data_IF_890395721547
#
_entry.id   IF_890395721547
#
_cell.length_a   1.000
_cell.length_b   1.000
_cell.length_c   1.000
_cell.angle_alpha   90.00
_cell.angle_beta   90.00
_cell.angle_gamma   90.00
#
_symmetry.space_group_name_H-M   'P 1'
#
loop_
_entity.id
_entity.type
_entity.pdbx_description
1 polymer ?
#
# COMPACT_ATOMS: atom_id res chain seq x y z
N UNK A 1 42.56 -7.77 -1.42
CA UNK A 1 42.85 -8.10 -0.32
C UNK A 1 42.88 -7.01 0.59
N UNK A 2 41.74 -6.12 1.01
CA UNK A 2 41.71 -5.16 1.69
C UNK A 2 41.97 -5.34 3.33
N UNK A 3 42.64 -4.31 3.97
CA UNK A 3 42.96 -5.12 5.18
C UNK A 3 41.93 -4.44 6.37
N UNK A 4 41.91 -5.33 7.24
CA UNK A 4 40.99 -5.59 8.43
C UNK A 4 41.44 -4.34 9.50
N UNK A 5 40.62 -3.39 9.18
CA UNK A 5 40.92 -2.63 10.45
C UNK A 5 39.60 -3.00 11.56
N UNK A 6 41.05 -2.70 13.06
CA UNK A 6 40.97 -3.28 13.96
C UNK A 6 39.78 -2.87 14.31
N UNK A 7 38.76 -3.15 15.72
CA UNK A 7 37.67 -3.00 16.12
C UNK A 7 37.56 -2.10 16.66
N UNK A 8 38.09 -1.44 17.58
CA UNK A 8 38.44 0.35 17.57
C UNK A 8 38.64 1.22 16.43
N UNK A 9 39.09 1.01 15.37
CA UNK A 9 38.71 1.57 14.53
C UNK A 9 37.81 1.99 13.67
N UNK A 10 36.92 0.98 13.59
CA UNK A 10 35.55 0.72 13.20
C UNK A 10 34.51 1.40 14.24
N UNK A 11 34.93 1.24 15.42
CA UNK A 11 34.00 2.25 16.50
C UNK A 11 34.50 3.81 16.34
N UNK A 12 36.02 4.10 16.34
CA UNK A 12 35.95 5.07 15.81
C UNK A 12 34.80 6.08 14.70
N UNK A 13 35.29 4.98 13.68
CA UNK A 13 34.74 5.59 12.17
C UNK A 13 32.67 5.97 12.57
N UNK A 14 32.51 4.37 13.18
CA UNK A 14 31.12 4.71 13.63
C UNK A 14 30.80 6.18 14.43
N UNK A 15 31.76 6.18 15.30
CA UNK A 15 31.44 7.98 16.66
C UNK A 15 31.31 8.99 15.51
N UNK A 16 32.67 9.09 14.96
CA UNK A 16 32.89 9.92 14.03
C UNK A 16 32.06 10.19 12.90
N UNK A 17 31.36 9.06 12.21
CA UNK A 17 30.05 9.21 11.57
C UNK A 17 28.71 9.15 11.84
N UNK A 18 28.40 8.64 13.30
CA UNK A 18 27.32 8.79 13.94
C UNK A 18 26.48 10.45 13.96
N UNK A 19 27.40 11.35 13.82
CA UNK A 19 27.13 12.62 13.67
C UNK A 19 26.47 12.87 11.88
N UNK A 20 27.05 12.86 10.80
CA UNK A 20 26.76 12.48 9.53
C UNK A 20 25.95 11.80 9.78
N UNK A 21 25.56 10.38 9.94
CA UNK A 21 24.50 9.17 9.92
C UNK A 21 23.25 10.15 10.90
N UNK A 22 23.12 10.69 11.79
CA UNK A 22 22.19 11.21 12.23
C UNK A 22 21.37 12.54 11.97
N UNK A 23 22.78 13.53 11.04
CA UNK A 23 22.29 14.62 10.20
C UNK A 23 21.73 13.86 8.93
N UNK A 24 21.97 12.72 8.39
CA UNK A 24 21.59 11.99 6.55
C UNK A 24 20.33 11.61 7.52
N UNK A 25 20.21 11.10 8.77
CA UNK A 25 18.89 10.34 9.40
C UNK A 25 17.76 11.87 9.19
N UNK A 26 18.44 12.62 10.03
CA UNK A 26 17.81 14.34 10.01
C UNK A 26 17.49 14.15 8.48
N UNK A 27 17.81 14.49 7.35
CA UNK A 27 17.91 15.06 6.25
C UNK A 27 16.99 14.20 5.08
N UNK A 28 17.13 12.82 5.07
CA UNK A 28 15.98 12.24 4.41
C UNK A 28 14.99 11.63 5.37
N UNK A 29 14.95 11.69 6.46
CA UNK A 29 13.52 11.66 7.26
C UNK A 29 12.44 12.96 7.59
N UNK A 30 13.65 14.03 7.55
CA UNK A 30 12.60 15.19 7.74
C UNK A 30 11.71 15.43 6.46
N UNK A 31 11.09 15.26 5.91
CA UNK A 31 10.02 15.74 5.23
C UNK A 31 8.95 16.10 5.60
N UNK A 32 8.78 14.95 6.77
CA UNK A 32 7.83 15.42 8.19
C UNK A 32 8.58 16.27 9.01
N UNK A 33 8.55 17.62 8.52
CA UNK A 33 8.66 18.39 9.69
C UNK A 33 7.41 17.96 10.60
N UNK A 34 7.44 17.69 11.94
CA UNK A 34 6.44 17.54 12.46
C UNK A 34 5.61 18.98 13.09
N UNK A 35 4.31 18.70 12.38
CA UNK A 35 3.28 19.94 13.32
C UNK A 35 3.77 21.41 13.11
N UNK A 36 4.29 21.73 12.11
CA UNK A 36 4.75 23.22 12.00
C UNK A 36 3.75 24.41 11.72
N UNK A 37 3.45 25.21 12.61
CA UNK A 37 2.58 26.54 12.46
C UNK A 37 3.34 27.26 11.43
N UNK A 38 3.11 26.69 10.08
CA UNK A 38 4.02 27.81 8.71
C UNK A 38 3.49 28.68 9.13
N UNK A 39 4.04 30.21 9.57
CA UNK A 39 3.79 31.54 9.57
C UNK A 39 2.61 32.15 10.04
N UNK A 40 2.55 32.56 11.21
CA UNK A 40 1.79 33.11 11.61
C UNK A 40 2.41 34.62 12.45
N UNK A 41 2.71 35.78 10.93
CA UNK A 41 3.10 36.56 11.01
C UNK A 41 1.92 37.98 11.71
N UNK A 42 1.93 38.16 13.02
CA UNK A 42 1.15 39.89 12.84
C UNK A 42 -0.14 39.30 14.33
N UNK A 43 0.22 38.67 15.89
CA UNK A 43 -0.20 38.95 16.67
C UNK A 43 -0.54 40.05 17.12
N UNK A 44 -1.36 40.31 17.16
CA UNK A 44 -1.52 42.13 17.86
C UNK A 44 -3.00 41.67 19.24
N UNK A 45 -2.65 42.13 20.04
CA UNK A 45 -3.38 41.95 21.17
C UNK A 45 -4.86 42.05 21.53
N UNK A 46 -5.84 41.60 21.98
CA UNK A 46 -7.50 42.09 22.13
C UNK A 46 -7.46 43.74 22.31
N UNK A 47 -8.34 44.00 21.50
CA UNK A 47 -9.30 44.91 22.07
C UNK A 47 -9.36 45.37 23.63
N UNK A 48 -9.25 45.70 24.74
CA UNK A 48 -10.06 46.22 26.18
C UNK A 48 -11.44 46.91 25.94
N UNK A 49 -11.81 47.74 25.23
CA UNK A 49 -13.15 48.31 24.87
C UNK A 49 -14.61 47.50 24.73
N UNK A 50 -14.23 46.36 24.40
CA UNK A 50 -15.73 45.78 23.55
C UNK A 50 -16.07 44.86 24.53
N UNK A 51 -17.21 44.93 25.47
CA UNK A 51 -17.73 44.00 25.88
C UNK A 51 -18.56 42.92 25.34
N UNK A 52 -18.90 42.92 23.81
CA UNK A 52 -19.69 42.34 22.85
C UNK A 52 -19.05 41.33 22.61
N UNK A 53 -18.02 41.60 22.37
CA UNK A 53 -16.87 40.25 21.16
C UNK A 53 -15.36 39.58 22.18
N UNK A 54 -15.83 38.83 22.84
CA UNK A 54 -14.75 38.14 23.76
C UNK A 54 -13.83 37.31 22.62
N UNK A 55 -13.90 37.77 21.16
CA UNK A 55 -12.88 37.02 20.17
C UNK A 55 -11.79 38.21 19.92
N UNK A 56 -10.72 37.96 19.49
CA UNK A 56 -10.22 39.06 18.71
C UNK A 56 -10.18 38.59 17.19
N UNK A 57 -10.45 40.69 17.09
CA UNK A 57 -10.43 40.76 15.41
C UNK A 57 -9.29 41.50 14.67
N UNK A 58 -8.79 41.55 13.33
CA UNK A 58 -8.04 42.25 12.56
C UNK A 58 -8.68 42.54 11.62
N UNK A 59 -7.95 43.90 11.31
CA UNK A 59 -8.13 44.81 10.05
C UNK A 59 -7.48 44.20 8.88
N UNK A 60 -7.95 44.45 7.69
CA UNK A 60 -7.58 44.02 6.56
C UNK A 60 -7.11 45.75 6.34
N UNK A 61 -5.19 45.41 5.94
CA UNK A 61 -4.62 45.85 5.29
C UNK A 61 -3.66 47.27 5.47
N UNK A 62 -3.77 46.95 7.56
CA UNK A 62 -2.44 47.63 8.22
C UNK A 62 -2.84 49.44 7.88
N UNK A 63 -3.71 49.29 8.22
CA UNK A 63 -4.07 50.74 9.04
C UNK A 63 -5.12 50.41 10.21
N UNK A 64 -4.46 51.23 10.90
CA UNK A 64 -5.03 51.36 12.75
C UNK A 64 -6.44 52.31 12.70
N UNK A 65 -7.70 51.68 11.63
CA UNK A 65 -8.69 52.46 11.92
C UNK A 65 -9.63 51.41 12.21
N UNK A 66 -9.95 51.42 13.57
CA UNK A 66 -10.99 50.53 14.13
C UNK A 66 -12.35 50.13 13.36
N UNK A 67 -13.22 49.10 12.75
CA UNK A 67 -14.24 48.93 11.72
C UNK A 67 -15.02 49.14 12.73
N UNK A 68 -16.72 49.91 12.85
CA UNK A 68 -17.15 50.29 13.64
C UNK A 68 -18.41 48.80 13.49
N UNK A 69 -18.53 48.34 14.46
CA UNK A 69 -19.05 46.86 14.53
C UNK A 69 -20.32 46.61 13.96
N UNK A 70 -20.97 47.99 14.45
CA UNK A 70 -22.32 48.23 14.28
C UNK A 70 -22.75 48.53 13.11
N UNK A 71 -22.00 49.20 12.34
CA UNK A 71 -22.25 49.35 10.70
C UNK A 71 -21.80 48.34 9.61
N UNK A 72 -21.05 47.43 10.19
CA UNK A 72 -20.62 46.77 9.22
C UNK A 72 -21.64 45.48 8.63
N UNK A 73 -22.17 45.04 7.36
CA UNK A 73 -22.64 44.39 6.57
C UNK A 73 -22.52 42.80 7.32
N UNK A 74 -23.05 42.11 7.73
CA UNK A 74 -23.17 40.47 7.64
C UNK A 74 -22.34 39.90 6.84
N UNK A 75 -21.95 40.07 5.38
CA UNK A 75 -21.36 39.45 4.99
C UNK A 75 -19.39 39.84 5.17
N UNK A 76 -19.33 41.32 5.42
CA UNK A 76 -18.29 41.98 6.15
C UNK A 76 -17.84 41.41 7.75
N UNK A 77 -18.67 41.08 8.23
CA UNK A 77 -18.57 40.21 9.32
C UNK A 77 -18.56 38.99 9.47
N UNK A 78 -18.71 37.98 8.45
CA UNK A 78 -18.70 36.88 7.96
C UNK A 78 -17.02 37.17 7.25
N UNK A 79 -16.73 37.90 6.51
CA UNK A 79 -15.11 38.44 5.89
C UNK A 79 -14.32 38.05 7.16
N UNK A 80 -14.39 38.75 8.33
CA UNK A 80 -13.44 38.62 9.39
C UNK A 80 -13.27 37.75 10.17
N UNK A 81 -14.35 36.81 10.32
CA UNK A 81 -14.43 35.55 10.98
C UNK A 81 -13.27 34.86 9.97
N UNK A 82 -11.70 34.00 10.94
CA UNK A 82 -10.83 33.67 10.13
C UNK A 82 -11.21 32.05 10.31
N UNK A 83 -10.73 31.64 9.08
CA UNK A 83 -11.14 30.09 8.73
C UNK A 83 -10.07 29.62 8.50
N UNK A 84 -10.07 28.37 9.12
CA UNK A 84 -8.86 27.63 9.11
C UNK A 84 -9.41 26.13 8.56
N UNK A 85 -8.41 25.46 7.90
CA UNK A 85 -8.61 24.01 7.31
C UNK A 85 -7.63 23.27 8.15
N UNK A 86 -8.11 21.89 8.54
CA UNK A 86 -7.26 20.70 9.23
C UNK A 86 -7.55 19.81 8.17
N UNK A 87 -6.13 18.71 8.18
CA UNK A 87 -5.94 17.91 6.62
C UNK A 87 -4.84 17.14 7.52
N UNK A 88 -4.61 15.66 7.22
CA UNK A 88 -3.49 14.93 7.05
C UNK A 88 -2.93 14.30 6.29
N UNK A 89 -1.74 13.52 6.47
CA UNK A 89 -1.16 12.38 5.01
C UNK A 89 -1.08 13.25 3.45
N UNK A 90 -1.54 12.77 2.76
CA UNK A 90 -1.77 12.97 1.29
C UNK A 90 -2.73 14.36 0.80
N UNK A 91 -3.68 14.73 1.71
CA UNK A 91 -4.97 15.34 1.86
C UNK A 91 -4.23 16.57 1.50
N UNK A 92 -3.04 16.89 2.86
CA UNK A 92 -2.43 18.27 2.70
C UNK A 92 -1.91 18.66 1.41
N UNK A 93 -1.68 17.81 0.34
CA UNK A 93 -1.44 18.12 -0.59
C UNK A 93 -2.17 18.92 -1.49
N UNK A 94 -3.08 17.78 -1.91
CA UNK A 94 -4.55 18.73 -2.14
C UNK A 94 -4.87 19.96 -1.75
N UNK A 95 -4.98 20.09 -0.32
CA UNK A 95 -5.58 21.46 0.06
C UNK A 95 -4.30 22.37 -0.32
N UNK A 96 -3.06 21.92 -0.52
CA UNK A 96 -2.05 23.16 -0.78
C UNK A 96 -2.43 23.84 -1.96
N UNK A 97 -2.64 22.64 -3.30
CA UNK A 97 -2.70 22.64 -4.50
C UNK A 97 -4.12 23.57 -4.96
N UNK A 98 -5.07 22.93 -3.93
CA UNK A 98 -6.66 23.46 -4.45
C UNK A 98 -6.55 24.83 -3.70
N UNK A 99 -6.01 25.39 -2.61
CA UNK A 99 -5.82 26.97 -1.96
C UNK A 99 -4.86 27.62 -3.24
N UNK A 100 -3.88 27.18 -4.26
CA UNK A 100 -3.29 27.63 -5.11
C UNK A 100 -4.45 28.03 -6.18
N UNK A 101 -4.86 26.93 -6.44
CA UNK A 101 -6.39 26.76 -7.77
C UNK A 101 -6.99 28.20 -7.57
N UNK A 102 -7.55 28.15 -6.38
CA UNK A 102 -8.48 29.42 -5.72
C UNK A 102 -7.67 30.61 -5.92
N UNK A 103 -6.46 30.82 -5.70
CA UNK A 103 -6.08 31.78 -5.30
C UNK A 103 -6.00 32.49 -4.18
N UNK A 104 -6.28 31.82 -3.20
CA UNK A 104 -6.81 31.92 -1.40
C UNK A 104 -5.56 31.57 -0.19
N UNK A 105 -5.86 32.16 0.36
CA UNK A 105 -4.63 31.81 1.83
C UNK A 105 -5.56 31.62 3.10
N UNK A 106 -5.54 30.55 3.66
CA UNK A 106 -5.68 30.36 4.96
C UNK A 106 -4.65 29.34 5.74
N UNK A 107 -5.22 29.62 7.00
CA UNK A 107 -4.71 28.84 7.80
C UNK A 107 -4.98 27.27 7.86
N UNK A 108 -4.08 26.32 7.50
CA UNK A 108 -3.83 25.29 7.65
C UNK A 108 -3.13 24.17 8.45
N UNK A 109 -3.72 23.56 9.46
CA UNK A 109 -3.33 22.86 10.33
C UNK A 109 -3.05 21.34 9.44
N UNK A 110 -1.93 20.91 9.53
CA UNK A 110 -1.12 19.61 9.13
C UNK A 110 -1.25 18.78 10.32
N UNK A 111 -1.45 17.44 10.76
CA UNK A 111 -1.59 16.79 11.86
C UNK A 111 -0.76 15.36 10.64
N UNK A 112 0.33 15.01 11.58
CA UNK A 112 0.90 13.96 10.86
C UNK A 112 0.99 12.66 11.49
N UNK A 113 0.73 12.74 12.76
CA UNK A 113 0.37 11.97 13.68
C UNK A 113 -1.44 12.13 14.21
N UNK A 114 -2.39 11.18 13.62
CA UNK A 114 -3.55 11.47 13.76
C UNK A 114 -3.76 10.45 15.41
N UNK A 115 -2.99 9.12 15.30
CA UNK A 115 -2.72 8.72 16.52
C UNK A 115 -1.01 8.13 17.18
N UNK A 116 -0.97 8.70 18.75
CA UNK A 116 -1.46 9.70 19.40
C UNK A 116 -2.00 10.77 18.77
N UNK A 117 -3.35 11.83 19.18
CA UNK A 117 -3.21 13.36 18.91
C UNK A 117 -2.53 14.32 18.89
N UNK A 118 -2.03 15.02 18.37
CA UNK A 118 -1.59 16.06 18.94
C UNK A 118 -2.66 17.45 19.72
N UNK A 119 -2.88 17.10 20.66
CA UNK A 119 -4.27 18.11 21.62
C UNK A 119 -3.65 19.46 21.65
N UNK A 120 -2.51 19.67 21.64
CA UNK A 120 -2.14 21.04 22.28
C UNK A 120 -1.86 21.71 21.18
N UNK A 121 -1.81 21.78 19.68
CA UNK A 121 -1.25 22.19 18.75
C UNK A 121 -2.43 22.19 18.15
N UNK A 122 -3.51 21.57 17.96
CA UNK A 122 -5.05 21.49 17.85
C UNK A 122 -5.54 22.33 18.20
N UNK A 123 -5.64 23.05 19.61
CA UNK A 123 -5.95 23.87 20.45
C UNK A 123 -5.74 25.05 20.06
N UNK A 124 -4.19 25.06 20.07
CA UNK A 124 -3.61 26.57 19.59
C UNK A 124 -4.04 26.92 18.16
N UNK A 125 -4.15 25.99 17.35
CA UNK A 125 -4.78 26.15 16.16
C UNK A 125 -6.46 26.77 16.06
N UNK A 126 -7.20 26.10 17.05
CA UNK A 126 -8.55 26.31 17.12
C UNK A 126 -8.55 27.81 17.97
N UNK A 127 -7.97 28.45 18.33
CA UNK A 127 -7.83 29.28 19.18
C UNK A 127 -7.47 30.87 18.48
N UNK A 128 -7.08 30.60 17.16
CA UNK A 128 -6.84 30.95 16.51
C UNK A 128 -7.96 31.58 14.94
N UNK A 129 -9.04 30.54 14.97
CA UNK A 129 -9.58 30.68 13.54
C UNK A 129 -11.02 30.22 14.57
N UNK A 130 -12.01 30.97 13.83
CA UNK A 130 -13.40 31.14 14.27
C UNK A 130 -14.23 29.45 13.80
N UNK A 131 -13.79 29.19 12.43
CA UNK A 131 -13.57 27.38 12.46
C UNK A 131 -13.23 26.59 11.69
N UNK A 132 -13.01 25.59 11.51
CA UNK A 132 -12.43 24.53 10.92
C UNK A 132 -12.88 23.85 9.75
N UNK A 133 -12.48 23.70 8.97
CA UNK A 133 -13.06 22.95 7.35
C UNK A 133 -12.27 21.51 8.04
N UNK A 134 -12.34 20.28 8.10
CA UNK A 134 -11.85 19.18 8.18
C UNK A 134 -11.61 18.97 6.67
N UNK A 135 -10.43 18.29 5.97
CA UNK A 135 -10.34 17.78 4.86
C UNK A 135 -9.58 16.29 5.28
N UNK A 136 -9.99 15.35 5.15
CA UNK A 136 -9.54 13.89 5.36
C UNK A 136 -9.81 12.80 4.39
N UNK A 137 -9.04 11.93 4.14
CA UNK A 137 -9.41 10.69 2.92
C UNK A 137 -10.17 9.35 4.77
N UNK A 138 -10.74 8.65 4.01
CA UNK A 138 -11.42 7.45 4.53
C UNK A 138 -12.35 7.70 5.99
N UNK A 139 -11.67 7.21 7.18
CA UNK A 139 -12.80 7.65 8.09
C UNK A 139 -12.36 9.33 8.87
N UNK A 140 -13.38 10.01 9.72
CA UNK A 140 -13.74 11.28 10.38
C UNK A 140 -12.24 11.13 11.62
N UNK A 141 -11.20 10.32 11.54
CA UNK A 141 -10.32 10.34 12.67
C UNK A 141 -9.50 11.78 13.48
N UNK A 142 -9.04 12.49 12.31
CA UNK A 142 -9.11 13.83 12.58
C UNK A 142 -10.10 14.77 12.80
N UNK A 143 -11.20 14.62 12.63
CA UNK A 143 -12.47 15.22 13.26
C UNK A 143 -13.41 15.22 14.11
N UNK A 144 -13.16 14.05 14.42
CA UNK A 144 -13.40 13.60 15.82
C UNK A 144 -13.07 14.02 16.96
N UNK A 145 -10.98 13.71 16.72
CA UNK A 145 -10.41 14.22 17.13
C UNK A 145 -10.36 15.58 18.08
N UNK A 146 -10.93 16.93 16.93
CA UNK A 146 -11.07 17.91 16.57
C UNK A 146 -11.96 18.52 17.64
N UNK A 147 -12.82 17.85 17.20
CA UNK A 147 -14.33 17.67 18.30
C UNK A 147 -14.01 17.24 19.89
N UNK A 148 -13.01 16.40 20.35
CA UNK A 148 -12.74 16.39 21.34
C UNK A 148 -11.99 17.18 21.93
N UNK A 149 -10.80 17.68 21.24
CA UNK A 149 -10.05 18.66 21.85
C UNK A 149 -10.67 20.06 21.84
N UNK A 150 -11.64 20.43 20.62
CA UNK A 150 -12.59 21.19 21.26
C UNK A 150 -13.47 21.27 22.61
N UNK A 151 -13.77 20.24 22.53
CA UNK A 151 -15.04 20.05 24.28
C UNK A 151 -13.97 20.11 25.38
N UNK A 152 -12.48 19.90 24.95
CA UNK A 152 -11.97 19.42 26.36
C UNK A 152 -11.62 20.85 27.01
N UNK A 153 -10.55 21.39 25.99
CA UNK A 153 -10.56 22.99 26.12
C UNK A 153 -11.45 24.13 26.06
N UNK A 154 -12.70 23.60 26.21
CA UNK A 154 -14.04 24.61 26.30
C UNK A 154 -13.98 25.63 25.34
N UNK A 155 -13.42 25.27 23.80
CA UNK A 155 -13.48 26.47 22.52
C UNK A 155 -14.45 26.32 21.81
N UNK A 156 -14.58 27.63 21.41
CA UNK A 156 -15.64 27.60 20.60
C UNK A 156 -15.55 27.85 19.03
N UNK A 157 -14.73 27.33 18.50
CA UNK A 157 -14.57 27.05 17.05
C UNK A 157 -15.45 26.27 16.64
N UNK A 158 -16.02 26.30 15.42
CA UNK A 158 -17.00 25.52 14.68
C UNK A 158 -15.87 24.99 13.88
N UNK A 159 -16.96 23.57 13.85
CA UNK A 159 -15.94 22.11 12.97
C UNK A 159 -16.83 21.56 12.17
N UNK A 160 -16.50 21.49 10.72
CA UNK A 160 -17.09 21.49 9.53
C UNK A 160 -16.51 20.19 8.50
N UNK A 161 -16.50 19.34 8.17
CA UNK A 161 -16.21 18.75 8.05
C UNK A 161 -17.40 17.12 7.41
N UNK A 162 -17.47 15.77 8.40
CA UNK A 162 -18.01 14.50 6.98
C UNK A 162 -19.10 14.54 8.33
N UNK A 163 -19.14 14.91 8.92
CA UNK A 163 -20.28 14.86 10.15
C UNK A 163 -21.44 15.39 10.12
N UNK A 164 -21.21 16.78 9.49
CA UNK A 164 -22.63 17.48 9.43
C UNK A 164 -22.65 17.61 7.63
N UNK A 165 -21.72 16.73 6.99
CA UNK A 165 -22.18 16.49 5.71
C UNK A 165 -21.39 17.38 4.36
N UNK A 166 -20.47 18.08 5.15
CA UNK A 166 -20.01 19.02 4.09
C UNK A 166 -18.39 18.76 2.97
N UNK A 167 -18.12 17.33 3.64
CA UNK A 167 -16.77 16.56 3.11
C UNK A 167 -17.75 15.37 3.04
N UNK A 168 -17.59 14.66 1.66
CA UNK A 168 -18.08 13.32 1.53
C UNK A 168 -17.69 12.45 2.65
N UNK A 169 -18.13 11.19 2.64
CA UNK A 169 -17.51 9.95 3.84
C UNK A 169 -17.13 8.94 2.80
N UNK A 170 -17.21 9.14 1.47
CA UNK A 170 -16.65 7.85 1.19
C UNK A 170 -16.54 8.67 -0.66
N UNK A 171 -15.64 7.86 -1.28
CA UNK A 171 -14.63 8.59 -2.40
C UNK A 171 -13.46 9.07 -2.20
N UNK A 172 -12.48 9.47 -3.84
CA UNK A 172 -11.39 10.03 -3.57
C UNK A 172 -11.10 11.56 -2.93
N UNK A 173 -10.59 12.05 -2.87
CA UNK A 173 -10.64 13.15 -2.01
C UNK A 173 -9.27 13.79 -3.05
N UNK A 174 -9.20 14.15 -4.47
CA UNK A 174 -9.13 15.20 -4.92
C UNK A 174 -8.14 16.44 -4.92
N UNK A 175 -7.77 17.35 -5.72
CA UNK A 175 -7.00 18.83 -5.59
C UNK A 175 -8.12 19.41 -6.00
N UNK A 176 -8.90 18.85 -7.03
CA UNK A 176 -9.92 19.56 -7.47
C UNK A 176 -11.57 19.00 -6.42
N UNK A 177 -11.79 18.07 -5.87
CA UNK A 177 -12.45 18.31 -4.63
C UNK A 177 -12.31 18.96 -3.90
N UNK A 178 -10.75 19.24 -3.13
CA UNK A 178 -10.67 19.77 -2.35
C UNK A 178 -10.97 21.63 -2.76
N UNK A 179 -10.52 22.05 -4.08
CA UNK A 179 -10.66 23.45 -4.54
C UNK A 179 -12.26 24.04 -4.57
N UNK A 180 -12.94 22.58 -4.71
CA UNK A 180 -14.29 22.92 -4.42
C UNK A 180 -14.99 23.12 -3.45
N UNK A 181 -14.72 22.07 -2.81
CA UNK A 181 -15.10 22.24 -1.01
C UNK A 181 -14.97 23.39 -0.06
N UNK A 182 -13.18 24.33 -0.58
CA UNK A 182 -12.84 24.67 -0.13
C UNK A 182 -13.24 26.22 -0.39
N UNK A 183 -13.62 26.35 -1.98
CA UNK A 183 -14.62 27.53 -2.33
C UNK A 183 -15.21 27.47 -2.02
N UNK A 184 -16.49 27.22 -1.52
CA UNK A 184 -17.33 27.08 -0.87
C UNK A 184 -17.69 27.25 0.16
N UNK A 185 -16.32 26.46 0.95
CA UNK A 185 -16.06 26.81 2.90
C UNK A 185 -16.03 28.75 3.07
N UNK A 186 -14.61 28.93 1.65
CA UNK A 186 -14.44 29.97 2.11
C UNK A 186 -14.98 31.19 1.61
N UNK A 187 -15.82 30.98 0.76
CA UNK A 187 -16.69 32.24 -0.36
C UNK A 187 -15.85 32.88 -1.75
N UNK A 188 -14.76 31.53 -2.11
CA UNK A 188 -14.13 32.06 -3.15
C UNK A 188 -14.30 31.31 -4.49
N UNK A 189 -14.56 31.99 -5.17
CA UNK A 189 -14.47 30.85 -6.71
C UNK A 189 -13.59 30.70 -7.21
N UNK A 190 -13.76 29.43 -8.16
CA UNK A 190 -12.10 28.90 -8.62
C UNK A 190 -11.95 29.66 -9.67
N UNK A 191 -10.55 30.11 -9.75
CA UNK A 191 -9.84 30.74 -10.59
C UNK A 191 -10.32 29.82 -11.67
N UNK A 192 -10.26 30.43 -13.19
CA UNK A 192 -10.48 29.83 -14.00
C UNK A 192 -8.94 29.08 -14.93
N UNK A 193 -8.60 28.17 -14.44
CA UNK A 193 -7.22 27.43 -14.24
C UNK A 193 -6.83 26.34 -16.02
N UNK A 194 -8.38 26.82 -16.56
CA UNK A 194 -8.47 26.28 -18.38
C UNK A 194 -9.10 24.56 -17.74
N UNK A 195 -10.24 24.06 -18.10
CA UNK A 195 -10.54 22.79 -17.64
C UNK A 195 -9.93 21.46 -18.47
N UNK A 196 -8.81 20.83 -17.95
CA UNK A 196 -7.97 19.61 -18.27
C UNK A 196 -9.37 19.32 -18.72
N UNK A 197 -9.34 18.92 -19.79
CA UNK A 197 -10.57 17.97 -20.94
C UNK A 197 -11.55 17.09 -20.23
N UNK A 198 -12.86 17.50 -19.86
CA UNK A 198 -13.92 16.44 -19.29
C UNK A 198 -13.45 14.76 -19.27
N UNK A 199 -13.45 14.17 -20.53
CA UNK A 199 -12.32 13.13 -21.17
C UNK A 199 -10.90 12.48 -20.94
N UNK A 200 -10.33 12.22 -20.17
CA UNK A 200 -9.44 11.67 -20.76
C UNK A 200 -8.97 11.12 -21.73
N UNK A 201 -7.53 11.31 -22.63
CA UNK A 201 -7.70 10.30 -23.34
C UNK A 201 -7.77 8.95 -23.18
N UNK A 202 -8.44 8.14 -23.89
CA UNK A 202 -8.21 6.76 -23.73
C UNK A 202 -6.98 6.07 -23.14
N UNK A 203 -6.28 5.59 -21.75
CA UNK A 203 -5.08 5.46 -21.20
C UNK A 203 -4.83 3.57 -21.89
N UNK A 204 -4.08 3.17 -21.95
CA UNK A 204 -3.54 1.92 -22.42
C UNK A 204 -3.59 0.73 -21.14
N UNK A 205 -4.54 -0.12 -21.41
CA UNK A 205 -4.65 -0.93 -20.02
C UNK A 205 -3.50 -1.45 -19.06
N UNK A 206 -3.11 -1.07 -18.02
CA UNK A 206 -1.91 -1.44 -17.40
C UNK A 206 -2.29 -2.73 -16.64
N UNK A 207 -2.83 -3.80 -16.45
CA UNK A 207 -3.17 -5.02 -15.42
C UNK A 207 -1.90 -5.16 -14.71
N UNK A 208 -2.76 -5.25 -13.49
CA UNK A 208 -1.51 -5.53 -12.30
C UNK A 208 -0.97 -6.68 -13.17
N UNK A 209 0.49 -6.89 -12.79
CA UNK A 209 0.90 -7.87 -13.26
C UNK A 209 2.27 -8.25 -12.31
N UNK A 210 2.90 -9.58 -12.30
CA UNK A 210 4.29 -9.83 -11.48
C UNK A 210 5.26 -9.76 -12.41
N UNK A 211 6.20 -9.25 -11.80
CA UNK A 211 7.89 -9.22 -12.46
C UNK A 211 8.42 -9.91 -13.06
N UNK A 212 8.84 -10.19 -13.99
CA UNK A 212 9.77 -10.78 -15.32
C UNK A 212 10.33 -11.69 -13.67
N UNK A 213 9.78 -12.92 -13.96
CA UNK A 213 10.32 -14.26 -13.37
C UNK A 213 9.92 -14.43 -11.88
N UNK A 214 9.00 -13.47 -11.35
CA UNK A 214 8.44 -13.94 -10.40
C UNK A 214 8.17 -15.44 -9.64
N UNK A 215 8.38 -15.71 -8.73
CA UNK A 215 8.30 -17.42 -8.45
C UNK A 215 6.74 -17.83 -8.26
N UNK A 216 5.58 -16.67 -8.20
CA UNK A 216 3.90 -16.70 -7.47
C UNK A 216 3.81 -16.95 -8.56
N UNK A 217 4.44 -16.53 -10.26
CA UNK A 217 3.60 -17.22 -11.37
C UNK A 217 3.96 -18.55 -12.04
N UNK A 218 5.18 -18.89 -11.42
CA UNK A 218 5.48 -20.72 -11.09
C UNK A 218 4.24 -21.80 -10.34
N UNK A 219 4.26 -21.29 -9.37
CA UNK A 219 3.50 -21.54 -8.33
C UNK A 219 1.90 -21.91 -8.92
N UNK A 220 1.33 -20.43 -9.18
CA UNK A 220 0.13 -20.09 -9.92
C UNK A 220 -0.07 -20.82 -10.77
N UNK A 221 0.68 -20.99 -12.09
CA UNK A 221 0.73 -21.88 -13.23
C UNK A 221 0.95 -23.64 -12.79
N UNK A 222 1.27 -23.98 -11.89
CA UNK A 222 1.55 -25.06 -12.07
C UNK A 222 0.11 -25.82 -11.05
N UNK A 223 -0.71 -25.21 -10.11
CA UNK A 223 -1.68 -25.00 -9.86
C UNK A 223 -3.05 -25.22 -10.99
N UNK A 224 -2.84 -24.41 -11.59
CA UNK A 224 -3.74 -24.10 -12.75
C UNK A 224 -3.44 -25.09 -14.01
N UNK A 225 -2.37 -25.31 -13.90
CA UNK A 225 -2.27 -27.00 -14.81
C UNK A 225 -2.31 -28.35 -14.70
N UNK A 226 -2.32 -28.30 -12.75
CA UNK A 226 -2.64 -29.12 -11.66
C UNK A 226 -4.22 -29.52 -11.79
N UNK A 227 -4.84 -28.59 -12.00
CA UNK A 227 -6.15 -28.27 -11.56
C UNK A 227 -7.12 -28.33 -13.09
N UNK A 228 -6.22 -28.65 -13.94
CA UNK A 228 -7.45 -28.41 -15.55
C UNK A 228 -8.42 -29.25 -15.37
N UNK A 229 -9.52 -28.83 -15.82
CA UNK A 229 -10.68 -29.69 -15.76
C UNK A 229 -11.47 -30.54 -14.21
N UNK A 230 -11.25 -30.05 -13.38
CA UNK A 230 -11.46 -29.81 -12.20
C UNK A 230 -11.89 -28.86 -11.61
N UNK A 231 -13.01 -29.33 -10.60
CA UNK A 231 -13.47 -28.35 -9.62
C UNK A 231 -12.88 -27.46 -8.52
N UNK A 232 -12.06 -26.67 -8.54
CA UNK A 232 -11.44 -25.82 -7.66
C UNK A 232 -11.41 -24.64 -7.47
N UNK A 233 -11.64 -23.68 -6.11
CA UNK A 233 -11.50 -22.77 -5.44
C UNK A 233 -10.15 -21.90 -5.18
N UNK A 234 -10.24 -20.97 -5.71
CA UNK A 234 -8.40 -20.43 -5.61
C UNK A 234 -8.98 -18.96 -4.68
N UNK A 235 -8.56 -19.40 -3.31
CA UNK A 235 -8.92 -18.39 -1.92
C UNK A 235 -7.23 -17.78 -2.03
N UNK A 236 -7.34 -16.51 -2.47
CA UNK A 236 -6.25 -15.88 -2.46
C UNK A 236 -6.77 -14.56 -1.29
N UNK A 237 -5.19 -14.04 -1.07
CA UNK A 237 -5.09 -12.97 0.03
C UNK A 237 -3.86 -12.26 -0.30
N UNK A 238 -3.84 -10.94 0.32
CA UNK A 238 -3.19 -9.53 0.39
C UNK A 238 -1.60 -9.72 0.25
N UNK A 239 -1.06 -9.47 -1.14
CA UNK A 239 0.51 -9.78 -1.12
C UNK A 239 0.94 -9.78 -2.84
N UNK A 240 1.97 -9.68 -3.04
CA UNK A 240 2.12 -9.88 -4.52
C UNK A 240 1.16 -10.30 -5.12
N UNK A 241 0.96 -11.67 -4.80
CA UNK A 241 0.07 -12.50 -5.20
C UNK A 241 -1.04 -12.88 -5.46
N UNK A 242 -1.42 -11.54 -5.35
CA UNK A 242 -2.99 -11.19 -5.58
C UNK A 242 -3.06 -10.81 -6.46
N UNK A 243 -1.72 -9.99 -7.43
CA UNK A 243 -1.65 -9.76 -9.05
C UNK A 243 -1.99 -10.67 -9.49
N UNK A 244 -2.03 -12.13 -9.40
CA UNK A 244 -2.12 -13.42 -9.95
C UNK A 244 -3.77 -13.63 -10.52
N UNK A 245 -4.59 -12.64 -9.91
CA UNK A 245 -5.85 -12.32 -9.98
C UNK A 245 -5.83 -12.59 -11.91
N UNK A 246 -4.99 -11.41 -12.12
CA UNK A 246 -5.12 -11.35 -13.78
C UNK A 246 -5.34 -12.64 -14.53
N UNK A 247 -5.62 -11.96 -15.92
CA UNK A 247 -5.48 -12.93 -17.14
C UNK A 247 -3.59 -12.87 -17.07
N UNK A 248 -3.23 -13.63 -17.91
CA UNK A 248 -3.67 -14.94 -18.29
C UNK A 248 -3.48 -16.13 -16.91
N UNK A 249 -3.58 -15.74 -15.98
CA UNK A 249 -3.02 -16.92 -14.62
C UNK A 249 -4.78 -16.99 -14.07
N UNK A 250 -5.41 -15.89 -13.78
CA UNK A 250 -6.66 -16.21 -13.23
C UNK A 250 -6.64 -17.21 -11.97
N UNK A 251 -6.02 -17.16 -10.84
CA UNK A 251 -5.34 -17.57 -9.91
C UNK A 251 -6.07 -16.82 -8.20
N UNK A 252 -7.47 -16.89 -8.44
CA UNK A 252 -7.86 -15.95 -7.01
C UNK A 252 -9.16 -15.59 -7.44
N UNK A 253 -10.03 -16.47 -6.91
CA UNK A 253 -11.21 -16.49 -6.87
C UNK A 253 -11.86 -14.95 -6.11
N UNK A 254 -11.37 -14.89 -4.83
CA UNK A 254 -11.36 -14.38 -3.89
C UNK A 254 -10.41 -14.04 -3.63
N UNK A 255 -10.33 -12.16 -2.28
CA UNK A 255 -9.32 -11.37 -1.99
C UNK A 255 -9.88 -10.67 -0.81
N UNK A 256 -9.55 -10.56 0.62
CA UNK A 256 -10.13 -10.10 1.20
C UNK A 256 -9.16 -9.14 2.21
N UNK A 257 -8.57 -9.88 2.83
CA UNK A 257 -7.35 -9.49 4.18
C UNK A 257 -6.28 -10.61 4.62
N UNK A 258 -5.06 -9.35 5.08
CA UNK A 258 -3.96 -10.81 5.28
C UNK A 258 -4.70 -11.67 6.27
N UNK A 259 -4.38 -13.01 5.27
CA UNK A 259 -4.48 -14.12 6.48
C UNK A 259 -6.42 -14.66 6.16
N UNK A 260 -7.55 -14.08 5.27
CA UNK A 260 -8.64 -13.99 4.93
C UNK A 260 -8.87 -15.43 3.86
N UNK A 261 -7.36 -15.66 2.70
CA UNK A 261 -7.74 -16.71 2.44
C UNK A 261 -8.00 -17.99 3.12
N UNK A 262 -6.83 -18.02 3.77
CA UNK A 262 -7.06 -19.46 4.66
C UNK A 262 -8.74 -19.54 5.66
N UNK A 263 -9.22 -19.06 6.19
CA UNK A 263 -10.50 -19.21 7.09
C UNK A 263 -12.07 -18.82 5.56
N UNK A 264 -11.71 -18.12 4.40
CA UNK A 264 -12.68 -18.30 2.96
C UNK A 264 -12.58 -19.79 2.92
N UNK A 265 -11.35 -20.04 2.64
CA UNK A 265 -10.98 -21.80 2.43
C UNK A 265 -12.15 -22.61 3.43
N UNK A 266 -11.86 -22.25 4.28
CA UNK A 266 -12.52 -23.18 5.34
C UNK A 266 -14.14 -23.08 5.20
N UNK A 267 -14.30 -21.75 5.23
CA UNK A 267 -15.94 -21.98 5.09
C UNK A 267 -16.95 -22.33 3.79
N UNK A 268 -15.94 -22.07 2.77
CA UNK A 268 -16.04 -22.77 1.19
C UNK A 268 -16.17 -24.44 1.20
N UNK A 269 -14.82 -24.99 2.00
CA UNK A 269 -15.00 -26.27 2.21
C UNK A 269 -16.43 -26.68 2.80
N UNK A 270 -16.77 -26.03 4.00
CA UNK A 270 -18.13 -26.20 4.53
C UNK A 270 -19.48 -26.22 3.92
N UNK A 271 -19.50 -25.48 3.35
CA UNK A 271 -20.30 -24.90 2.31
C UNK A 271 -20.70 -25.43 0.73
N UNK A 272 -19.93 -25.91 0.38
CA UNK A 272 -19.87 -26.23 -0.74
C UNK A 272 -18.79 -27.61 -0.91
N UNK A 273 -20.04 -29.04 -0.59
CA UNK A 273 -20.07 -29.57 -0.52
C UNK A 273 -18.77 -31.19 -1.38
N UNK A 274 -18.36 -30.41 -2.42
CA UNK A 274 -17.49 -31.08 -3.62
C UNK A 274 -16.68 -29.98 -4.48
N UNK A 275 -15.59 -30.42 -4.86
CA UNK A 275 -14.38 -29.58 -5.15
C UNK A 275 -13.15 -29.64 -4.22
N UNK A 276 -11.77 -28.98 -4.53
CA UNK A 276 -10.95 -28.69 -3.99
C UNK A 276 -10.68 -26.69 -3.65
N UNK A 277 -10.95 -26.86 -2.22
CA UNK A 277 -10.44 -25.56 -1.83
C UNK A 277 -9.28 -25.03 -1.95
N UNK A 278 -8.10 -23.90 -2.35
CA UNK A 278 -7.11 -23.47 -2.26
C UNK A 278 -7.14 -22.41 -1.05
N UNK A 279 -5.82 -22.53 -0.54
CA UNK A 279 -5.88 -21.22 0.04
C UNK A 279 -4.59 -20.46 -0.44
N UNK A 280 -4.24 -19.37 -0.60
CA UNK A 280 -2.71 -18.78 -0.64
C UNK A 280 -2.55 -17.74 -0.04
N UNK A 281 -1.21 -18.02 0.45
CA UNK A 281 -0.66 -17.15 1.50
C UNK A 281 0.87 -16.70 1.27
N UNK A 282 1.32 -15.76 1.18
CA UNK A 282 2.48 -15.45 1.25
C UNK A 282 3.53 -15.51 2.62
N UNK A 283 4.83 -16.02 2.84
CA UNK A 283 5.43 -16.28 3.99
C UNK A 283 5.14 -14.85 5.10
N UNK A 284 5.41 -13.73 4.66
CA UNK A 284 5.01 -12.48 5.87
C UNK A 284 3.75 -12.71 6.37
N UNK A 285 2.68 -12.77 5.39
CA UNK A 285 1.34 -13.20 5.82
C UNK A 285 1.23 -14.04 6.63
N UNK A 286 1.77 -15.24 6.45
CA UNK A 286 1.52 -16.27 7.45
C UNK A 286 1.64 -16.70 9.03
N UNK A 287 3.21 -15.66 8.95
CA UNK A 287 3.67 -15.21 10.24
C UNK A 287 2.81 -14.01 11.40
N UNK A 288 2.31 -13.19 10.02
CA UNK A 288 1.74 -11.90 10.74
C UNK A 288 0.14 -12.57 11.15
N UNK A 289 -0.91 -12.96 10.16
CA UNK A 289 -1.92 -13.57 10.90
C UNK A 289 -2.70 -14.82 10.09
N UNK A 290 -1.72 -15.36 9.59
CA UNK A 290 -2.16 -16.95 8.52
C UNK A 290 -1.89 -17.84 9.75
N UNK A 291 -1.52 -18.08 10.48
CA UNK A 291 -1.00 -19.65 11.62
C UNK A 291 -2.26 -19.68 12.13
N UNK A 292 -2.60 -18.72 12.82
CA UNK A 292 -4.09 -19.11 13.43
C UNK A 292 -5.24 -19.89 12.63
N UNK A 293 -5.56 -19.19 11.63
CA UNK A 293 -5.86 -19.67 10.68
C UNK A 293 -6.04 -20.97 10.53
N UNK A 294 -4.54 -21.39 10.14
CA UNK A 294 -4.16 -22.71 10.06
C UNK A 294 -4.51 -23.87 11.31
N UNK A 295 -4.17 -23.39 12.26
CA UNK A 295 -4.32 -23.96 13.91
C UNK A 295 -6.25 -24.12 13.84
N UNK A 296 -7.19 -23.16 12.92
CA UNK A 296 -8.40 -23.68 13.62
C UNK A 296 -8.75 -24.66 12.24
N UNK A 297 -8.18 -24.41 11.03
CA UNK A 297 -8.34 -25.06 9.97
C UNK A 297 -8.33 -26.71 10.44
N UNK A 298 -7.37 -27.38 10.79
CA UNK A 298 -6.30 -28.82 11.73
C UNK A 298 -7.38 -29.18 12.88
N UNK A 299 -7.57 -28.07 13.70
CA UNK A 299 -8.63 -28.49 14.67
C UNK A 299 -9.75 -29.21 14.11
N UNK A 300 -10.49 -28.44 13.39
CA UNK A 300 -12.05 -28.16 12.82
C UNK A 300 -11.87 -29.33 11.29
N UNK A 301 -10.58 -30.08 11.04
CA UNK A 301 -10.23 -31.18 10.21
C UNK A 301 -10.76 -30.91 8.77
N UNK A 302 -10.66 -29.54 8.19
CA UNK A 302 -11.16 -28.86 7.18
C UNK A 302 -10.55 -29.52 5.96
N UNK A 303 -11.10 -30.01 4.80
CA UNK A 303 -10.44 -30.76 3.84
C UNK A 303 -9.92 -29.14 2.46
N UNK A 304 -9.02 -28.95 3.18
CA UNK A 304 -8.54 -27.52 2.32
C UNK A 304 -6.79 -28.04 1.93
N UNK A 305 -6.81 -27.22 0.89
CA UNK A 305 -5.06 -27.41 0.46
C UNK A 305 -4.69 -25.96 0.88
N UNK A 306 -3.75 -25.34 1.32
CA UNK A 306 -2.93 -24.33 1.84
C UNK A 306 -1.69 -24.36 0.94
N UNK A 307 -1.36 -23.62 0.00
CA UNK A 307 -0.53 -22.93 -0.78
C UNK A 307 0.10 -21.89 -0.46
N UNK A 308 1.66 -22.02 0.61
CA UNK A 308 2.43 -20.53 0.95
C UNK A 308 3.50 -20.49 0.21
N UNK A 309 3.35 -19.32 -0.22
CA UNK A 309 4.07 -18.75 -1.33
C UNK A 309 5.28 -18.12 -0.64
N UNK A 310 6.52 -18.75 -0.66
CA UNK A 310 7.28 -18.29 -0.03
C UNK A 310 8.68 -17.62 -0.96
N UNK A 311 8.62 -16.29 -0.70
CA UNK A 311 10.02 -15.57 -1.65
C UNK A 311 10.60 -14.65 -0.93
N UNK A 312 11.00 -15.66 0.71
CA UNK A 312 11.76 -14.64 1.40
C UNK A 312 11.19 -13.43 1.92
N UNK A 313 10.67 -12.58 1.36
CA UNK A 313 10.52 -11.30 1.93
C UNK A 313 9.03 -10.62 1.91
N UNK A 314 9.01 -9.61 2.68
CA UNK A 314 7.58 -9.09 2.44
C UNK A 314 7.43 -8.05 1.23
N UNK A 315 7.45 -8.64 0.17
CA UNK A 315 7.75 -7.66 -1.47
C UNK A 315 6.67 -6.48 -1.47
N UNK A 316 5.81 -6.73 -1.47
CA UNK A 316 4.39 -5.90 -2.07
C UNK A 316 4.62 -4.39 -1.09
N UNK A 317 4.89 -4.70 0.01
CA UNK A 317 4.89 -3.35 0.83
C UNK A 317 6.39 -2.59 1.22
N UNK A 318 7.31 -3.02 0.03
CA UNK A 318 8.79 -2.46 0.15
C UNK A 318 9.63 -2.93 1.14
N UNK A 319 9.56 -4.45 1.12
CA UNK A 319 10.98 -5.36 1.71
C UNK A 319 10.68 -5.72 3.30
N UNK A 320 9.87 -4.68 3.71
CA UNK A 320 10.14 -5.34 5.24
C UNK A 320 10.15 -6.71 5.80
N UNK A 321 11.02 -6.45 7.34
CA UNK A 321 11.28 -7.71 8.29
C UNK A 321 10.28 -8.60 8.15
N UNK A 322 10.34 -9.81 8.33
CA UNK A 322 9.40 -11.11 8.55
C UNK A 322 10.37 -12.06 9.39
N UNK A 323 9.45 -13.03 10.31
CA UNK A 323 10.29 -14.16 10.70
C UNK A 323 10.75 -15.08 10.08
N UNK A 324 10.98 -15.08 9.09
CA UNK A 324 11.77 -16.51 8.20
C UNK A 324 12.92 -15.40 7.53
N UNK A 325 13.33 -14.49 7.59
CA UNK A 325 14.40 -13.67 6.91
C UNK A 325 15.60 -13.82 7.43
N UNK A 326 15.19 -14.23 8.84
CA UNK A 326 16.68 -14.08 9.58
C UNK A 326 17.10 -12.95 9.78
N UNK A 327 16.40 -11.63 9.80
CA UNK A 327 17.02 -10.49 10.29
C UNK A 327 15.55 -10.00 10.53
N UNK A 328 15.87 -8.65 11.90
CA UNK A 328 14.78 -8.26 13.11
C UNK A 328 15.07 -6.99 12.49
N UNK A 329 13.40 -6.09 12.43
CA UNK A 329 13.13 -4.66 12.32
C UNK A 329 14.68 -3.71 11.90
N UNK A 330 15.48 -3.88 12.98
CA UNK A 330 16.45 -3.14 12.82
C UNK A 330 17.69 -3.15 11.64
N UNK A 331 17.32 -4.42 11.10
CA UNK A 331 18.42 -5.08 9.88
C UNK A 331 19.31 -6.18 10.40
N UNK A 332 19.55 -6.40 12.19
CA UNK A 332 20.63 -7.08 12.66
C UNK A 332 20.36 -8.28 12.26
N UNK A 333 21.14 -9.42 12.44
CA UNK A 333 20.55 -11.21 12.31
C UNK A 333 19.69 -11.65 13.66
N UNK A 334 19.11 -11.80 13.14
CA UNK A 334 17.80 -12.95 14.20
C UNK A 334 17.75 -14.74 13.86
N UNK A 335 17.07 -15.26 15.18
CA UNK A 335 16.54 -15.96 14.31
C UNK A 335 15.63 -16.46 13.26
N UNK A 336 15.75 -16.96 12.26
CA UNK A 336 14.93 -17.82 11.41
C UNK A 336 13.90 -18.65 11.40
N UNK A 337 12.63 -18.53 11.48
CA UNK A 337 11.53 -19.45 12.56
C UNK A 337 11.10 -20.48 10.81
N UNK A 338 11.05 -21.46 10.88
CA UNK A 338 10.71 -22.57 9.85
C UNK A 338 9.24 -22.57 9.81
N UNK A 339 8.41 -22.21 8.28
CA UNK A 339 7.39 -22.46 8.15
C UNK A 339 6.98 -23.85 8.44
N UNK A 340 7.65 -24.71 7.51
CA UNK A 340 7.36 -26.17 7.65
C UNK A 340 7.46 -26.82 9.44
N UNK A 341 8.65 -26.28 10.12
CA UNK A 341 8.08 -27.03 11.19
C UNK A 341 7.08 -26.44 11.85
N UNK A 342 6.83 -25.33 11.83
CA UNK A 342 4.95 -25.22 12.23
C UNK A 342 4.14 -25.62 12.09
N UNK A 343 3.87 -25.82 10.73
CA UNK A 343 3.01 -26.58 10.17
C UNK A 343 3.00 -28.01 10.78
N UNK A 344 4.41 -28.42 10.68
CA UNK A 344 4.78 -30.17 11.69
C UNK A 344 4.05 -29.79 12.70
N UNK A 345 4.27 -29.19 13.41
CA UNK A 345 3.57 -28.71 14.60
C UNK A 345 1.89 -28.63 14.99
N UNK A 346 1.38 -28.27 14.21
CA UNK A 346 0.05 -27.90 14.31
C UNK A 346 -0.80 -28.98 13.55
N UNK A 347 0.03 -30.04 13.16
CA UNK A 347 -0.29 -31.60 12.31
C UNK A 347 -1.47 -31.69 11.70
N UNK A 348 -0.56 -30.58 10.28
CA UNK A 348 -0.97 -30.30 8.92
C UNK A 348 -0.54 -31.97 8.53
N UNK A 349 -1.75 -32.51 7.75
CA UNK A 349 -1.62 -34.26 7.42
C UNK A 349 -0.23 -34.65 6.37
N UNK A 350 -0.22 -33.52 5.08
CA UNK A 350 0.85 -33.84 4.04
C UNK A 350 1.25 -31.77 4.01
N UNK A 351 2.95 -32.13 4.31
CA UNK A 351 3.85 -30.72 3.61
C UNK A 351 4.74 -31.22 2.25
N UNK A 352 4.11 -30.22 1.40
CA UNK A 352 5.71 -30.99 0.43
C UNK A 352 6.11 -29.27 0.28
N UNK A 353 7.16 -29.15 -0.05
CA UNK A 353 8.32 -27.92 -0.58
C UNK A 353 8.65 -28.06 -1.60
N UNK A 354 8.94 -27.55 -2.54
CA UNK A 354 8.89 -27.49 -3.78
C UNK A 354 9.25 -26.11 -4.48
N UNK A 355 10.23 -26.02 -5.35
CA UNK A 355 10.94 -25.10 -6.20
C UNK A 355 9.43 -24.64 -7.54
N UNK A 356 9.04 -23.32 -7.32
CA UNK A 356 8.20 -23.60 -8.44
C UNK A 356 8.47 -22.97 -9.77
N UNK A 357 9.67 -23.09 -9.85
CA UNK A 357 10.38 -23.46 -11.16
C UNK A 357 10.84 -24.39 -11.82
N UNK A 358 10.59 -25.55 -10.93
CA UNK A 358 10.40 -27.29 -11.44
C UNK A 358 9.47 -27.25 -11.52
N UNK A 359 8.52 -27.16 -12.93
CA UNK A 359 7.22 -26.92 -12.96
C UNK A 359 6.87 -28.43 -13.08
N UNK A 360 7.57 -29.24 -13.32
CA UNK A 360 6.84 -30.91 -13.83
C UNK A 360 6.76 -31.30 -12.20
N UNK A 361 7.73 -31.06 -11.27
CA UNK A 361 7.36 -31.69 -10.21
C UNK A 361 6.74 -30.84 -9.27
N UNK A 362 6.41 -29.05 -9.57
CA UNK A 362 5.55 -28.23 -8.81
C UNK A 362 4.16 -28.99 -9.22
N UNK A 363 3.68 -29.26 -10.39
CA UNK A 363 2.28 -29.63 -10.95
C UNK A 363 2.24 -31.15 -10.27
N UNK A 364 3.42 -31.83 -10.09
CA UNK A 364 2.88 -33.14 -9.18
C UNK A 364 2.52 -33.19 -8.18
N UNK A 365 4.05 -32.34 -7.52
CA UNK A 365 2.85 -32.14 -5.99
C UNK A 365 1.63 -31.19 -5.57
N UNK A 366 1.07 -30.62 -6.61
CA UNK A 366 -0.13 -30.42 -6.30
C UNK A 366 -1.02 -30.97 -6.12
N UNK A 367 -1.30 -32.02 -7.65
CA UNK A 367 -2.02 -32.89 -7.84
C UNK A 367 -2.09 -34.06 -6.78
N UNK A 368 -0.60 -34.44 -6.06
CA UNK A 368 -0.48 -35.06 -4.61
C UNK A 368 -1.65 -34.58 -3.76
N UNK A 369 -1.24 -33.23 -3.55
CA UNK A 369 -2.10 -32.72 -2.37
C UNK A 369 -3.26 -32.47 -2.70
N UNK A 370 -4.30 -31.82 -3.44
CA UNK A 370 -5.42 -32.09 -4.36
C UNK A 370 -6.02 -33.64 -4.30
N UNK A 371 -5.54 -34.97 -4.33
CA UNK A 371 -6.24 -35.86 -4.41
C UNK A 371 -5.93 -36.47 -2.68
N UNK A 372 -5.22 -35.66 -1.43
CA UNK A 372 -5.10 -36.29 -0.22
C UNK A 372 -6.39 -35.46 0.87
N UNK A 373 -6.23 -36.14 1.66
CA UNK A 373 -7.24 -35.79 2.39
C UNK A 373 -6.96 -34.56 4.05
N UNK A 374 -7.94 -33.93 4.91
CA UNK A 374 -7.49 -33.04 5.69
C UNK A 374 -6.78 -31.92 5.57
N UNK A 375 -5.79 -31.23 6.19
CA UNK A 375 -5.27 -29.60 5.87
C UNK A 375 -3.80 -30.76 5.44
N UNK A 376 -3.87 -30.03 3.95
CA UNK A 376 -2.31 -30.26 3.45
C UNK A 376 -1.48 -28.63 3.01
N UNK A 377 -0.29 -29.02 2.67
CA UNK A 377 0.19 -28.07 2.75
C UNK A 377 1.34 -27.92 1.62
N UNK A 378 1.08 -26.64 0.43
CA UNK A 378 2.04 -26.80 -0.40
C UNK A 378 3.01 -25.84 -0.13
N UNK A 379 4.70 -25.63 0.17
CA UNK A 379 5.21 -24.19 -0.02
C UNK A 379 6.24 -24.42 -0.92
N UNK A 380 5.72 -23.42 -1.67
CA UNK A 380 6.34 -23.08 -2.88
C UNK A 380 7.29 -22.29 -2.36
N UNK A 381 8.85 -22.61 -2.66
CA UNK A 381 10.07 -21.87 -2.17
C UNK A 381 10.91 -21.31 -3.49
N UNK A 382 10.93 -19.73 -3.50
CA UNK A 382 11.76 -19.04 -4.67
C UNK A 382 12.12 -17.90 -4.10
N UNK A 383 13.08 -17.58 -4.12
CA UNK A 383 13.37 -16.21 -3.53
C UNK A 383 12.98 -14.89 -4.48
N UNK A 384 12.28 -14.31 -3.85
CA UNK A 384 11.86 -12.64 -5.11
C UNK A 384 12.83 -11.78 -5.71
N UNK A 385 12.56 -11.97 -6.88
CA UNK A 385 13.47 -11.46 -8.07
C UNK A 385 14.02 -9.90 -7.44
N UNK A 386 13.60 -9.22 -6.63
CA UNK A 386 13.92 -8.09 -5.98
C UNK A 386 15.20 -7.92 -5.41
N UNK A 387 15.17 -9.85 -4.57
CA UNK A 387 16.48 -10.34 -3.59
C UNK A 387 17.31 -9.94 -4.76
N UNK A 388 18.68 -10.03 -3.88
CA UNK A 388 20.23 -9.90 -4.65
C UNK A 388 20.16 -11.37 -5.02
N UNK A 389 20.38 -11.64 -6.44
CA UNK A 389 20.59 -13.16 -6.67
C UNK A 389 21.66 -12.82 -8.07
N UNK A 390 21.55 -14.52 -9.07
CA UNK A 390 22.24 -14.47 -10.01
C UNK A 390 21.03 -14.05 -10.87
N UNK A 391 21.28 -13.09 -11.86
CA UNK A 391 20.43 -12.93 -12.93
C UNK A 391 21.44 -13.66 -14.60
N UNK A 392 20.40 -13.76 -15.29
CA UNK A 392 20.25 -14.33 -16.40
C UNK A 392 19.27 -13.92 -17.69
N UNK A 393 19.68 -14.05 -18.82
CA UNK A 393 18.60 -13.80 -20.04
C UNK A 393 17.99 -15.51 -20.69
N UNK A 394 17.14 -15.50 -20.93
CA UNK A 394 16.17 -16.21 -22.06
C UNK A 394 16.29 -15.78 -23.24
N UNK A 395 16.37 -16.81 -24.41
CA UNK A 395 16.54 -15.94 -25.43
C UNK A 395 15.54 -17.08 -26.38
N UNK A 396 14.77 -16.85 -27.40
CA UNK A 396 14.43 -17.13 -28.27
C UNK A 396 14.53 -17.59 -29.80
N UNK A 397 15.34 -18.96 -29.85
CA UNK A 397 15.34 -19.55 -31.60
C UNK A 397 14.06 -19.08 -32.11
N UNK A 398 14.51 -18.18 -32.81
CA UNK A 398 13.32 -17.10 -33.86
C UNK A 398 12.68 -18.41 -35.10
N UNK A 399 14.07 -19.86 -35.71
CA UNK A 399 14.16 -20.22 -36.55
C UNK A 399 13.11 -21.76 -35.97
N UNK A 400 13.43 -21.72 -35.19
CA UNK A 400 12.55 -23.07 -34.35
C UNK A 400 11.02 -22.47 -33.83
N UNK A 401 10.58 -21.19 -34.03
CA UNK A 401 9.87 -20.49 -33.22
C UNK A 401 8.23 -21.02 -33.90
N UNK A 402 7.43 -21.58 -33.86
CA UNK A 402 6.35 -22.03 -34.73
C UNK A 402 5.20 -20.85 -34.41
N UNK A 403 5.50 -19.68 -33.82
CA UNK A 403 4.57 -18.31 -33.46
C UNK A 403 3.25 -18.87 -32.55
N UNK A 404 3.61 -20.04 -31.89
CA UNK A 404 2.33 -20.44 -31.03
C UNK A 404 1.86 -19.69 -29.47
N UNK A 405 2.45 -18.86 -29.53
CA UNK A 405 2.20 -17.92 -28.12
C UNK A 405 2.23 -18.35 -27.50
N UNK A 406 2.29 -19.72 -26.34
CA UNK A 406 1.64 -20.15 -25.60
C UNK A 406 2.49 -19.98 -24.62
N UNK A 407 3.77 -19.72 -24.54
CA UNK A 407 4.37 -19.00 -23.48
C UNK A 407 3.93 -17.22 -23.19
N UNK A 408 3.71 -16.65 -23.77
CA UNK A 408 2.88 -15.50 -23.50
C UNK A 408 1.50 -15.58 -23.03
N UNK A 409 0.57 -16.38 -23.65
CA UNK A 409 -0.83 -16.51 -23.29
C UNK A 409 -1.17 -17.35 -22.17
N UNK A 410 -0.43 -18.27 -21.36
CA UNK A 410 -0.32 -18.92 -20.47
C UNK A 410 0.14 -18.46 -19.35
N UNK A 411 1.07 -17.48 -19.40
CA UNK A 411 2.59 -17.01 -18.44
C UNK A 411 2.28 -15.88 -18.10
N UNK A 412 1.75 -14.89 -18.76
CA UNK A 412 1.54 -13.78 -18.53
C UNK A 412 3.07 -12.73 -18.06
N UNK A 413 4.39 -13.15 -18.95
CA UNK A 413 5.86 -12.57 -18.16
C UNK A 413 5.85 -11.23 -18.51
N UNK A 414 6.16 -10.28 -18.14
CA UNK A 414 6.27 -8.81 -18.57
C UNK A 414 7.75 -8.62 -19.78
N UNK A 415 8.52 -9.61 -19.68
CA UNK A 415 9.61 -9.72 -20.21
C UNK A 415 9.17 -10.70 -21.48
N UNK A 416 7.78 -10.93 -22.28
CA UNK A 416 7.71 -11.77 -23.23
C UNK A 416 6.50 -11.36 -24.28
N UNK A 417 6.95 -10.57 -25.18
CA UNK A 417 6.02 -9.82 -26.08
C UNK A 417 5.69 -10.65 -27.40
N UNK A 418 4.99 -10.36 -28.44
CA UNK A 418 5.11 -10.73 -29.73
C UNK A 418 5.87 -9.58 -30.69
N UNK A 419 7.05 -10.11 -31.26
CA UNK A 419 7.83 -9.38 -32.03
C UNK A 419 7.26 -9.17 -33.41
N UNK A 420 7.85 -8.35 -34.69
CA UNK A 420 7.63 -8.03 -35.79
C UNK A 420 7.15 -9.32 -36.35
N UNK A 421 7.98 -10.41 -36.52
CA UNK A 421 7.47 -11.58 -37.17
C UNK A 421 6.96 -12.35 -36.53
N UNK A 422 5.82 -11.86 -35.78
CA UNK A 422 4.47 -12.70 -35.50
C UNK A 422 5.05 -13.92 -34.32
N UNK A 423 6.74 -14.14 -33.86
CA UNK A 423 7.24 -14.80 -33.02
C UNK A 423 7.56 -14.38 -31.60
N UNK A 424 7.52 -15.24 -31.20
CA UNK A 424 7.40 -14.72 -29.39
C UNK A 424 9.22 -14.39 -28.95
N UNK A 425 9.13 -13.22 -28.07
CA UNK A 425 9.98 -12.44 -28.00
C UNK A 425 10.89 -12.45 -26.46
N UNK A 426 11.96 -12.33 -26.02
CA UNK A 426 12.25 -11.87 -25.00
C UNK A 426 12.87 -10.65 -24.57
N UNK A 427 12.59 -9.55 -23.93
CA UNK A 427 13.27 -8.06 -23.46
C UNK A 427 14.47 -8.53 -22.11
N UNK A 428 15.80 -8.79 -22.91
CA UNK A 428 16.90 -9.34 -22.49
C UNK A 428 17.56 -8.27 -20.94
N UNK A 429 16.74 -7.09 -20.79
CA UNK A 429 17.04 -5.96 -19.85
C UNK A 429 15.64 -6.20 -18.68
N UNK A 430 14.97 -7.14 -18.80
CA UNK A 430 13.64 -7.03 -18.14
C UNK A 430 13.88 -8.55 -17.37
N UNK A 431 14.57 -9.66 -17.98
CA UNK A 431 14.46 -11.25 -18.30
C UNK A 431 15.58 -11.68 -16.88
N UNK A 432 14.77 -12.94 -16.28
CA UNK A 432 16.13 -13.17 -15.47
C UNK A 432 16.19 -14.16 -15.44
N UNK A 433 16.21 -15.39 -16.55
CA UNK A 433 16.25 -16.44 -16.68
C UNK A 433 15.58 -17.55 -16.17
N UNK A 434 14.55 -17.61 -15.46
CA UNK A 434 13.93 -18.37 -14.21
C UNK A 434 13.65 -19.53 -15.11
N UNK A 435 13.75 -19.15 -16.25
CA UNK A 435 13.38 -21.05 -17.47
C UNK A 435 11.82 -21.28 -17.26
N UNK A 436 10.67 -20.84 -16.88
CA UNK A 436 9.45 -20.95 -16.69
C UNK A 436 8.75 -21.27 -18.23
N UNK A 437 9.26 -20.29 -19.26
CA UNK A 437 9.33 -19.97 -20.46
C UNK A 437 9.40 -21.10 -21.49
N UNK A 438 10.62 -21.83 -21.24
CA UNK A 438 11.54 -23.26 -21.47
C UNK A 438 10.73 -24.12 -21.66
N UNK A 439 10.28 -24.39 -20.55
CA UNK A 439 9.43 -25.64 -20.00
C UNK A 439 7.73 -25.26 -20.56
N UNK A 440 7.20 -24.46 -20.76
CA UNK A 440 6.04 -24.39 -21.91
C UNK A 440 5.91 -24.21 -23.05
N UNK A 441 7.49 -24.22 -23.36
CA UNK A 441 7.39 -24.31 -25.21
C UNK A 441 7.59 -26.05 -25.70
N UNK A 442 6.47 -25.70 -26.74
CA UNK A 442 5.92 -27.08 -26.98
C UNK A 442 7.71 -27.78 -27.96
N UNK A 443 7.97 -27.11 -28.41
CA UNK A 443 9.30 -26.85 -29.45
C UNK A 443 10.56 -26.71 -28.70
N UNK A 444 10.40 -26.30 -27.54
CA UNK A 444 12.04 -26.00 -26.91
C UNK A 444 13.12 -25.45 -27.65
N UNK A 445 12.22 -24.45 -28.10
CA UNK A 445 12.98 -23.07 -28.91
C UNK A 445 13.61 -22.10 -27.92
N UNK A 446 13.44 -22.17 -26.62
CA UNK A 446 13.51 -20.93 -25.64
C UNK A 446 14.60 -21.38 -24.87
N UNK A 447 16.12 -20.90 -25.20
CA UNK A 447 17.47 -21.15 -24.26
C UNK A 447 17.61 -20.03 -23.43
N UNK A 448 18.33 -20.76 -22.06
CA UNK A 448 19.18 -19.46 -21.12
C UNK A 448 20.61 -19.03 -22.05
N UNK A 449 20.97 -17.72 -22.41
CA UNK A 449 22.37 -17.30 -23.22
C UNK A 449 23.11 -17.69 -21.82
N UNK A 450 24.36 -18.57 -22.68
CA UNK A 450 25.54 -18.60 -21.70
C UNK A 450 26.08 -17.70 -21.53
#
# INVERSE_FOLDING_TARGET
MFPRLSYQSKIRLCEREAPLAAELARSRFNAFEGAQLLDIKGVANPCETCEVARQPYFTRNGSSECVDCEKADIAQRIAAARRGVACGGVTYAYVREALKLLGAECPVLRIGTPYPFPDELARDFMKSVSSVLVLEELDPVIEDALHMARDRYGLSAQIVGKRDGAVPVAGELSADECAKLLGNYLGVARRDAGRIADEPPALPVRPPVLCAGCPHRGSFYAVKVAMKGRKAVFCGDIGCYTLGNAAPLDMTDTCLCMGAGITIAQGLTLAQGEGVNFAFVGDSTFFHSGITGVINAVYNKTDMVLCVLDNSTTAMTGHQAHPGMGRDASGNPAPVISIRRILEAIGVSSIECVNPFNLKEAVAAVRRAADGQGVRALLFEAPCVALPGKRGTMRVDADKCVGCHRCIRELGCPALSVGEGGKAEIAPDMCTACGLCAQVCPVSCIAEVK
#
